data_IF_937213454511
#
_entry.id   IF_937213454511
#
_cell.length_a   1.000
_cell.length_b   1.000
_cell.length_c   1.000
_cell.angle_alpha   90.00
_cell.angle_beta   90.00
_cell.angle_gamma   90.00
#
_symmetry.space_group_name_H-M   'P 1'
#
loop_
_entity.id
_entity.type
_entity.pdbx_description
1 polymer ?
#
# COMPACT_ATOMS: atom_id res chain seq x y z
N UNK A 1 -9.45 8.83 -7.08
CA UNK A 1 -10.61 7.41 -6.50
C UNK A 1 -10.73 8.78 -5.31
N UNK A 2 -12.37 8.74 -4.77
CA UNK A 2 -12.77 8.60 -3.84
C UNK A 2 -12.69 8.41 -2.48
N UNK A 3 -12.55 8.19 -1.19
CA UNK A 3 -12.35 7.89 -0.44
C UNK A 3 -12.98 6.77 0.50
N UNK A 4 -14.41 6.85 0.23
CA UNK A 4 -15.35 5.58 -0.08
C UNK A 4 -15.10 4.72 -0.92
N UNK A 5 -14.33 5.01 -2.22
CA UNK A 5 -14.15 3.72 -2.91
C UNK A 5 -12.67 3.21 -2.75
N UNK A 6 -12.30 3.29 -1.68
CA UNK A 6 -10.84 2.47 -1.36
C UNK A 6 -11.33 1.37 -0.24
N UNK A 7 -11.10 0.18 -0.53
CA UNK A 7 -10.92 -0.40 0.29
C UNK A 7 -9.91 -0.68 1.65
N UNK A 8 -8.63 -0.37 1.31
CA UNK A 8 -7.65 -0.05 2.23
C UNK A 8 -6.97 1.57 1.75
N UNK A 9 -6.65 1.66 3.13
CA UNK A 9 -5.19 3.38 3.07
C UNK A 9 -4.28 3.16 4.27
N UNK A 10 -3.10 3.18 3.97
CA UNK A 10 -2.24 3.26 4.76
C UNK A 10 -1.62 4.28 4.40
N UNK A 11 -0.59 5.20 5.41
CA UNK A 11 0.73 6.27 5.27
C UNK A 11 1.75 5.57 6.25
N UNK A 12 2.91 5.94 5.62
CA UNK A 12 3.96 5.42 6.12
C UNK A 12 4.96 6.23 5.90
N UNK A 13 6.43 6.46 6.34
CA UNK A 13 7.79 7.50 6.61
C UNK A 13 8.45 6.11 4.95
N UNK A 14 8.79 6.69 4.17
CA UNK A 14 9.94 6.55 3.45
C UNK A 14 11.31 7.38 3.30
N UNK A 15 12.12 6.86 3.82
CA UNK A 15 13.73 7.75 3.15
C UNK A 15 14.42 7.33 2.57
N UNK A 16 14.28 8.20 1.52
CA UNK A 16 14.97 8.13 0.16
C UNK A 16 16.30 8.49 0.07
N UNK A 17 17.38 7.05 0.25
CA UNK A 17 18.62 7.20 0.62
C UNK A 17 19.46 7.24 -1.30
N UNK A 18 18.65 6.74 -2.76
CA UNK A 18 19.33 6.50 -3.52
C UNK A 18 18.45 7.89 -4.37
N UNK A 19 18.49 8.52 -5.76
CA UNK A 19 17.85 9.16 -6.84
C UNK A 19 16.41 8.68 -7.53
N UNK A 20 15.95 7.31 -7.38
CA UNK A 20 14.97 6.95 -7.54
C UNK A 20 14.09 6.27 -6.84
N UNK A 21 12.76 5.71 -6.54
CA UNK A 21 12.04 4.62 -6.22
C UNK A 21 11.99 3.74 -7.10
N UNK A 22 12.10 2.51 -7.08
CA UNK A 22 11.73 1.11 -8.02
C UNK A 22 10.40 1.16 -7.14
N UNK A 23 8.96 0.38 -8.25
CA UNK A 23 8.09 -0.42 -8.18
C UNK A 23 8.59 -1.56 -9.27
N UNK A 24 8.35 -2.56 -7.83
CA UNK A 24 8.59 -3.87 -8.03
C UNK A 24 7.99 -4.93 -7.67
N UNK A 25 7.65 -5.98 -8.03
CA UNK A 25 6.75 -7.06 -7.55
C UNK A 25 6.95 -7.80 -6.17
N UNK A 26 6.79 -8.46 -5.37
CA UNK A 26 7.42 -9.26 -4.51
C UNK A 26 8.31 -10.51 -5.33
N UNK A 27 7.70 -10.82 -6.37
CA UNK A 27 8.95 -11.84 -6.50
C UNK A 27 9.30 -12.14 -7.79
N UNK A 28 8.68 -11.09 -8.94
CA UNK A 28 9.44 -10.34 -9.82
C UNK A 28 10.16 -9.26 -10.10
N UNK A 29 10.36 -8.81 -11.57
CA UNK A 29 11.38 -8.45 -11.49
C UNK A 29 10.64 -6.37 -11.69
N UNK A 30 11.55 -5.75 -11.73
CA UNK A 30 11.36 -4.39 -11.97
C UNK A 30 9.76 -3.87 -12.70
N UNK A 31 8.86 -3.14 -12.02
CA UNK A 31 7.97 -2.59 -13.26
C UNK A 31 8.45 -1.08 -13.48
N UNK A 32 8.58 -0.55 -12.20
CA UNK A 32 8.98 0.83 -13.37
C UNK A 32 10.18 1.40 -12.67
N UNK A 33 10.70 2.57 -12.40
CA UNK A 33 11.70 3.35 -11.78
C UNK A 33 11.32 4.98 -12.00
N UNK A 34 10.94 5.70 -10.87
CA UNK A 34 10.64 6.91 -10.33
C UNK A 34 11.42 7.85 -10.18
N UNK A 35 12.10 8.63 -10.65
CA UNK A 35 12.86 9.70 -10.33
C UNK A 35 12.10 10.33 -9.14
N UNK A 36 13.19 10.75 -7.88
CA UNK A 36 13.03 10.78 -6.58
C UNK A 36 14.20 12.17 -6.65
N UNK A 37 14.28 13.13 -5.24
CA UNK A 37 15.19 13.82 -4.88
C UNK A 37 15.41 13.18 -3.62
N UNK A 38 16.56 12.86 -3.36
CA UNK A 38 16.74 12.11 -2.12
C UNK A 38 16.33 13.27 -0.51
N UNK A 39 15.68 12.49 0.21
CA UNK A 39 14.87 12.69 1.65
C UNK A 39 13.84 11.97 1.93
N UNK A 40 13.54 12.46 2.86
CA UNK A 40 12.10 11.96 3.45
C UNK A 40 10.57 12.43 3.21
N UNK A 41 10.03 11.52 2.63
CA UNK A 41 8.69 11.44 1.68
C UNK A 41 7.73 10.76 2.92
N UNK A 42 6.52 11.26 2.83
CA UNK A 42 5.04 10.39 3.32
C UNK A 42 4.71 10.36 2.09
N UNK A 43 4.70 8.81 2.46
CA UNK A 43 3.51 7.84 1.39
C UNK A 43 2.30 7.37 1.97
N UNK A 44 1.20 7.75 1.23
CA UNK A 44 0.26 6.94 1.07
C UNK A 44 -0.12 6.20 0.33
N UNK A 45 -0.51 5.07 0.37
CA UNK A 45 -1.12 3.74 -0.58
C UNK A 45 -3.04 3.80 -0.10
N UNK A 46 -3.15 3.62 -1.31
CA UNK A 46 -4.65 3.62 -1.52
C UNK A 46 -4.64 2.11 -2.55
N UNK A 47 -5.83 1.56 -1.94
CA UNK A 47 -6.11 -0.34 -2.33
C UNK A 47 -7.50 0.18 -2.72
N UNK A 48 -7.87 -0.68 -3.73
CA UNK A 48 -9.34 -0.70 -4.46
C UNK A 48 -10.04 -1.71 -5.23
N UNK A 49 -10.49 -2.78 -5.35
CA UNK A 49 -11.41 -3.33 -5.65
C UNK A 49 -10.82 -4.78 -5.26
N UNK A 50 -10.17 -4.97 -4.25
CA UNK A 50 -9.54 -5.85 -3.68
C UNK A 50 -10.52 -7.49 -3.66
N UNK A 51 -12.00 -6.99 -3.56
CA UNK A 51 -12.75 -8.56 -3.83
C UNK A 51 -13.15 -8.88 -5.16
N UNK A 52 -12.62 -7.76 -6.17
CA UNK A 52 -12.51 -8.45 -7.79
C UNK A 52 -11.66 -9.73 -8.09
N UNK A 53 -11.29 -10.60 -6.84
CA UNK A 53 -9.95 -11.29 -7.52
C UNK A 53 -11.17 -12.44 -7.82
N UNK A 54 -10.52 -13.14 -9.10
CA UNK A 54 -10.79 -15.07 -9.66
C UNK A 54 -10.84 -15.59 -8.06
N UNK A 55 -12.04 -16.89 -8.72
CA UNK A 55 -12.08 -17.94 -7.75
C UNK A 55 -10.51 -18.75 -7.29
N UNK A 56 -9.70 -18.69 -8.38
CA UNK A 56 -8.33 -18.94 -7.76
C UNK A 56 -7.71 -17.87 -7.56
N UNK A 57 -7.92 -17.09 -6.86
CA UNK A 57 -7.22 -15.78 -6.23
C UNK A 57 -6.08 -14.71 -7.26
N UNK A 58 -6.00 -15.44 -8.09
CA UNK A 58 -4.98 -14.63 -9.38
C UNK A 58 -5.01 -13.47 -10.29
N UNK A 59 -6.65 -13.17 -10.46
CA UNK A 59 -6.61 -11.95 -11.25
C UNK A 59 -7.56 -11.71 -10.66
N UNK A 60 -7.45 -9.70 -10.73
CA UNK A 60 -8.52 -9.26 -9.84
C UNK A 60 -8.45 -8.05 -10.81
N UNK A 61 -8.75 -6.92 -10.63
CA UNK A 61 -9.16 -5.45 -11.04
C UNK A 61 -8.91 -5.00 -9.79
N UNK A 62 -7.99 -4.97 -8.95
CA UNK A 62 -7.13 -4.32 -7.97
C UNK A 62 -6.48 -3.02 -8.71
N UNK A 63 -6.84 -2.12 -8.21
CA UNK A 63 -6.13 -0.72 -8.09
C UNK A 63 -5.55 -0.12 -6.80
N UNK A 64 -4.11 0.31 -7.21
CA UNK A 64 -3.25 0.58 -6.20
C UNK A 64 -2.95 2.26 -6.59
N UNK A 65 -3.00 3.32 -5.70
CA UNK A 65 -2.46 4.44 -5.90
C UNK A 65 -2.14 4.63 -4.99
N UNK A 66 -0.51 5.00 -5.22
CA UNK A 66 0.70 6.04 -4.54
C UNK A 66 0.58 6.85 -4.65
N UNK A 67 0.48 7.62 -3.28
CA UNK A 67 1.13 9.03 -3.57
C UNK A 67 2.54 9.36 -2.62
N UNK A 68 3.05 10.10 -2.99
CA UNK A 68 4.73 10.58 -2.39
C UNK A 68 4.44 11.88 -2.05
N UNK A 69 4.96 12.59 -0.97
CA UNK A 69 4.99 13.93 -1.18
C UNK A 69 5.85 13.87 0.11
N UNK A 70 7.08 15.06 0.26
CA UNK A 70 7.77 15.09 1.19
C UNK A 70 7.41 15.99 2.12
N UNK A 71 8.11 15.26 3.61
CA UNK A 71 7.85 15.33 4.55
C UNK A 71 8.80 15.18 5.89
N UNK A 72 8.49 15.58 7.06
CA UNK A 72 9.03 14.97 7.92
C UNK A 72 9.22 13.69 8.46
N UNK A 73 9.78 13.07 8.99
CA UNK A 73 9.58 10.87 9.56
C UNK A 73 8.80 11.31 10.36
N UNK A 74 7.54 10.39 10.22
CA UNK A 74 6.66 10.11 11.24
C UNK A 74 6.17 8.16 11.09
N UNK A 75 5.54 7.80 12.38
CA UNK A 75 5.05 6.37 12.51
C UNK A 75 3.69 6.13 11.25
N UNK A 76 3.85 4.64 11.05
CA UNK A 76 3.37 4.18 10.83
C UNK A 76 1.81 4.74 10.85
N UNK A 77 0.47 4.58 9.78
CA UNK A 77 -0.63 5.00 10.31
C UNK A 77 -1.67 4.40 9.50
N UNK A 78 -2.83 3.77 9.78
CA UNK A 78 -3.81 3.28 9.22
C UNK A 78 -4.98 4.42 9.21
N UNK A 79 -5.55 5.02 7.55
CA UNK A 79 -6.40 5.40 7.79
C UNK A 79 -7.54 5.00 7.23
N UNK A 80 -7.67 3.93 6.50
CA UNK A 80 -8.68 3.27 6.61
C UNK A 80 -8.22 1.54 6.81
N UNK A 81 -9.44 0.83 7.34
CA UNK A 81 -9.12 -0.57 7.21
C UNK A 81 -9.63 -1.69 6.56
N UNK A 82 -8.84 -2.56 5.82
CA UNK A 82 -9.88 -3.32 5.20
C UNK A 82 -10.11 -4.55 6.00
N UNK A 83 -11.70 -4.85 6.53
CA UNK A 83 -12.67 -5.39 6.74
C UNK A 83 -12.94 -6.89 6.53
N UNK A 84 -12.06 -7.59 5.91
CA UNK A 84 -11.93 -8.96 5.21
C UNK A 84 -13.24 -9.61 6.05
N UNK A 85 -14.26 -9.61 5.85
CA UNK A 85 -15.34 -10.28 6.26
C UNK A 85 -14.77 -11.70 6.92
N UNK A 86 -14.91 -11.70 7.92
CA UNK A 86 -14.77 -13.32 8.67
C UNK A 86 -13.06 -13.54 8.69
N UNK A 87 -12.28 -12.31 8.59
CA UNK A 87 -10.86 -12.48 9.38
C UNK A 87 -11.11 -11.97 10.54
N UNK A 88 -11.15 -12.45 11.64
CA UNK A 88 -10.96 -13.03 13.09
C UNK A 88 -9.92 -11.71 14.01
N UNK A 89 -8.81 -11.22 13.21
CA UNK A 89 -7.78 -10.30 13.10
C UNK A 89 -6.72 -10.87 14.12
N UNK A 90 -5.46 -11.28 13.58
CA UNK A 90 -4.93 -9.54 14.29
C UNK A 90 -3.33 -9.52 13.79
N UNK A 91 -3.00 -8.19 13.63
CA UNK A 91 -1.58 -8.52 13.77
C UNK A 91 -0.94 -7.19 14.69
N UNK A 92 -0.28 -8.02 15.53
CA UNK A 92 0.50 -7.58 16.74
C UNK A 92 -0.29 -7.92 18.12
N UNK A 93 -0.74 -9.07 17.87
CA UNK A 93 -0.62 -10.02 18.75
C UNK A 93 -2.40 -10.33 19.48
N UNK A 94 -3.61 -11.34 18.71
CA UNK A 94 -4.29 -12.55 19.12
C UNK A 94 -4.17 -13.84 17.86
N UNK A 95 -4.94 -13.38 17.07
CA UNK A 95 -5.39 -15.19 16.34
C UNK A 95 -5.98 -14.96 15.09
N UNK A 96 -5.18 -14.93 13.93
CA UNK A 96 -5.59 -14.84 12.45
C UNK A 96 -5.83 -16.54 12.14
N UNK A 97 -6.39 -17.53 11.32
CA UNK A 97 -6.38 -18.41 11.24
C UNK A 97 -5.51 -19.07 10.97
#
# INVERSE_FOLDING_TARGET
MILDDLDHVAEANIEIPPEHIDIRECTGDPIDTIPATPGSYRVRACFAGRDTLSKDGLDGDDRYQITLRPAPPAPVAMVKEDIEPGWPGTINGRTPP
#
